data_IF_851795026218
#
_entry.id   IF_851795026218
#
_cell.length_a   1.000
_cell.length_b   1.000
_cell.length_c   1.000
_cell.angle_alpha   90.00
_cell.angle_beta   90.00
_cell.angle_gamma   90.00
#
_symmetry.space_group_name_H-M   'P 1'
#
loop_
_entity.id
_entity.type
_entity.pdbx_description
1 polymer ?
#
# COMPACT_ATOMS: atom_id res chain seq x y z
N UNK A 1 23.76 -9.19 -45.92
CA UNK A 1 22.79 -9.51 -44.80
C UNK A 1 23.41 -10.08 -43.45
N UNK A 2 24.10 -10.09 -42.87
CA UNK A 2 23.91 -10.41 -40.89
C UNK A 2 24.99 -9.96 -40.09
N UNK A 3 24.49 -8.61 -39.45
CA UNK A 3 25.75 -7.64 -39.19
C UNK A 3 24.85 -6.78 -38.10
N UNK A 4 24.28 -7.44 -36.99
CA UNK A 4 22.85 -6.51 -36.11
C UNK A 4 22.78 -7.30 -34.77
N UNK A 5 23.56 -8.27 -34.21
CA UNK A 5 23.69 -9.55 -33.11
C UNK A 5 24.08 -8.91 -31.95
N UNK A 6 25.45 -7.89 -32.06
CA UNK A 6 25.78 -8.40 -30.48
C UNK A 6 26.06 -7.32 -29.80
N UNK A 7 25.07 -5.94 -30.11
CA UNK A 7 24.68 -5.18 -29.24
C UNK A 7 24.03 -5.90 -28.34
N UNK A 8 22.83 -6.29 -28.84
CA UNK A 8 21.61 -6.57 -27.67
C UNK A 8 22.00 -7.79 -26.75
N UNK A 9 22.92 -8.70 -26.82
CA UNK A 9 23.31 -10.05 -26.51
C UNK A 9 24.49 -9.43 -25.27
N UNK A 10 25.04 -8.03 -25.13
CA UNK A 10 26.02 -7.48 -24.51
C UNK A 10 24.97 -6.35 -23.19
N UNK A 11 23.86 -6.46 -23.56
CA UNK A 11 23.30 -5.47 -22.76
C UNK A 11 21.76 -6.25 -22.35
N UNK A 12 21.84 -7.37 -22.59
CA UNK A 12 21.00 -8.21 -21.52
C UNK A 12 22.03 -8.94 -20.62
N UNK A 13 23.16 -9.48 -21.01
CA UNK A 13 24.17 -9.60 -19.86
C UNK A 13 24.51 -8.40 -18.35
N UNK A 14 24.65 -7.29 -19.19
CA UNK A 14 25.01 -5.87 -18.00
C UNK A 14 23.77 -5.75 -17.14
N UNK A 15 22.50 -6.34 -17.44
CA UNK A 15 21.63 -6.15 -16.85
C UNK A 15 21.47 -7.43 -16.08
N UNK A 16 21.61 -8.53 -16.35
CA UNK A 16 22.08 -9.74 -14.88
C UNK A 16 22.90 -9.44 -14.09
N UNK A 17 24.28 -8.83 -14.54
CA UNK A 17 24.98 -8.73 -13.91
C UNK A 17 25.24 -7.55 -12.76
N UNK A 18 24.06 -6.47 -12.58
CA UNK A 18 23.73 -5.73 -11.66
C UNK A 18 22.36 -6.58 -10.72
N UNK A 19 21.88 -6.86 -10.80
CA UNK A 19 21.10 -7.89 -10.23
C UNK A 19 21.45 -8.66 -9.22
N UNK A 20 22.62 -9.23 -9.25
CA UNK A 20 23.60 -10.31 -8.31
C UNK A 20 23.76 -9.61 -7.23
N UNK A 21 24.62 -8.51 -7.49
CA UNK A 21 24.77 -7.80 -5.96
C UNK A 21 24.01 -6.86 -5.44
N UNK A 22 22.53 -6.60 -5.91
CA UNK A 22 21.40 -6.21 -4.94
C UNK A 22 21.03 -7.27 -4.76
N UNK A 23 20.83 -8.73 -5.03
CA UNK A 23 19.98 -10.04 -4.37
C UNK A 23 20.93 -10.05 -3.25
N UNK A 24 22.49 -10.18 -3.18
CA UNK A 24 23.50 -10.56 -2.54
C UNK A 24 22.92 -9.53 -1.25
N UNK A 25 23.31 -8.23 -1.68
CA UNK A 25 23.52 -7.10 -0.51
C UNK A 25 21.96 -7.43 0.16
N UNK A 26 20.60 -7.80 -0.51
CA UNK A 26 19.28 -7.98 0.00
C UNK A 26 19.72 -9.08 0.99
N UNK A 27 20.10 -9.91 0.71
CA UNK A 27 20.34 -11.65 1.44
C UNK A 27 20.63 -10.78 2.81
N UNK A 28 21.65 -10.03 2.46
CA UNK A 28 22.86 -9.58 3.86
C UNK A 28 21.60 -8.74 4.42
N UNK A 29 21.01 -7.78 4.09
CA UNK A 29 20.03 -7.25 5.09
C UNK A 29 18.94 -8.50 5.83
N UNK A 30 18.35 -9.36 5.01
CA UNK A 30 17.43 -10.21 5.34
C UNK A 30 18.03 -10.89 6.55
N UNK A 31 19.31 -11.05 6.56
CA UNK A 31 20.04 -11.69 7.47
C UNK A 31 20.42 -11.09 8.64
N UNK A 32 21.05 -10.25 8.27
CA UNK A 32 21.04 -8.88 9.90
C UNK A 32 20.13 -8.41 10.09
N UNK A 33 19.00 -8.66 10.20
CA UNK A 33 17.50 -8.10 10.42
C UNK A 33 16.60 -9.69 10.76
N UNK A 34 17.62 -11.28 11.26
CA UNK A 34 16.71 -12.19 11.23
C UNK A 34 15.93 -12.22 12.42
N UNK A 35 16.73 -11.77 13.69
CA UNK A 35 15.89 -11.73 15.15
C UNK A 35 14.61 -10.76 14.92
N UNK A 36 14.77 -9.80 14.85
CA UNK A 36 13.60 -9.26 14.27
C UNK A 36 12.39 -9.73 13.00
N UNK A 37 12.46 -10.46 12.13
CA UNK A 37 11.70 -11.38 11.01
C UNK A 37 11.39 -12.26 12.28
N UNK A 38 12.42 -13.07 13.08
CA UNK A 38 11.45 -14.06 13.34
C UNK A 38 10.29 -13.69 14.54
N UNK A 39 10.71 -12.48 15.72
CA UNK A 39 9.73 -11.90 16.50
C UNK A 39 8.17 -11.22 15.68
N UNK A 40 8.37 -10.98 14.22
CA UNK A 40 7.54 -10.79 13.37
C UNK A 40 7.22 -11.59 12.94
N UNK A 41 7.06 -12.91 12.79
CA UNK A 41 7.03 -14.17 12.32
C UNK A 41 5.99 -14.78 13.33
N UNK A 42 6.61 -14.81 14.74
CA UNK A 42 5.78 -15.53 16.32
C UNK A 42 4.34 -14.61 16.31
N UNK A 43 4.37 -12.82 15.92
CA UNK A 43 3.33 -12.59 16.35
C UNK A 43 2.55 -12.58 15.27
N UNK A 44 2.43 -12.71 13.65
CA UNK A 44 1.78 -12.97 12.94
C UNK A 44 1.33 -14.41 13.18
N UNK A 45 1.68 -15.01 13.78
CA UNK A 45 1.14 -16.57 13.65
C UNK A 45 0.32 -16.78 15.01
N UNK A 46 0.59 -15.95 15.79
CA UNK A 46 0.42 -16.21 17.48
C UNK A 46 -1.00 -14.95 17.54
N UNK A 47 -0.51 -13.63 17.16
CA UNK A 47 -1.44 -12.78 17.09
C UNK A 47 -2.60 -12.35 16.37
N UNK A 48 -3.97 -12.79 16.73
CA UNK A 48 -4.76 -12.51 15.89
C UNK A 48 -5.20 -11.54 15.24
N UNK A 49 -4.41 -10.28 15.70
CA UNK A 49 -4.40 -8.77 15.58
C UNK A 49 -3.45 -8.77 13.83
N UNK A 50 -2.18 -9.47 14.23
CA UNK A 50 -1.58 -9.17 13.27
C UNK A 50 -1.65 -10.39 12.05
N UNK A 51 -2.31 -11.24 11.64
CA UNK A 51 -2.30 -12.39 11.00
C UNK A 51 -2.57 -12.07 9.57
N UNK A 52 -2.46 -10.44 8.95
CA UNK A 52 -2.35 -9.78 7.46
C UNK A 52 -0.76 -10.12 7.47
N UNK A 53 -0.09 -9.93 8.58
CA UNK A 53 1.41 -9.60 8.12
C UNK A 53 1.94 -10.52 7.10
N UNK A 54 2.19 -11.73 6.86
CA UNK A 54 2.81 -12.39 5.90
C UNK A 54 1.95 -12.18 4.75
N UNK A 55 1.53 -11.73 4.27
CA UNK A 55 0.92 -10.91 3.03
C UNK A 55 1.31 -9.88 2.84
N UNK A 56 1.86 -9.03 3.53
CA UNK A 56 2.43 -7.75 3.43
C UNK A 56 3.86 -7.64 2.68
N UNK A 57 5.01 -8.64 2.66
CA UNK A 57 5.91 -8.96 2.04
C UNK A 57 5.52 -9.35 0.27
N UNK A 58 5.04 -10.35 0.93
CA UNK A 58 4.18 -10.75 -0.60
C UNK A 58 3.81 -9.85 -1.61
N UNK A 59 2.71 -9.04 -0.95
CA UNK A 59 2.43 -7.97 -1.88
C UNK A 59 3.34 -6.89 -1.62
N UNK A 60 4.35 -6.71 -1.53
CA UNK A 60 5.32 -5.90 -1.88
C UNK A 60 6.08 -6.26 -2.93
N UNK A 61 6.40 -8.04 -3.24
CA UNK A 61 7.24 -8.24 -3.84
C UNK A 61 6.25 -8.53 -4.72
N UNK A 62 4.89 -8.50 -5.25
CA UNK A 62 3.83 -8.12 -6.40
C UNK A 62 4.11 -7.03 -6.94
N UNK A 63 4.03 -5.68 -6.07
CA UNK A 63 4.05 -4.22 -6.38
C UNK A 63 5.87 -4.10 -7.12
N UNK A 64 6.52 -4.58 -6.79
CA UNK A 64 7.62 -4.57 -7.57
C UNK A 64 7.50 -5.71 -8.94
N UNK A 65 6.68 -6.22 -9.27
CA UNK A 65 7.20 -7.47 -10.20
C UNK A 65 5.52 -7.47 -11.16
N UNK A 66 5.17 -6.29 -10.72
CA UNK A 66 3.93 -5.72 -11.12
C UNK A 66 4.33 -4.75 -12.75
N UNK A 67 5.81 -4.32 -12.24
CA UNK A 67 6.61 -3.20 -12.66
C UNK A 67 7.51 -3.61 -13.61
N UNK A 68 7.93 -5.08 -13.39
CA UNK A 68 8.63 -5.73 -14.09
C UNK A 68 9.34 -5.71 -15.41
N UNK A 69 8.43 -5.07 -16.45
CA UNK A 69 8.97 -4.38 -18.03
C UNK A 69 9.58 -3.66 -17.73
N UNK A 70 9.10 -2.58 -17.26
CA UNK A 70 10.10 -1.43 -16.86
C UNK A 70 11.43 -1.40 -16.17
N UNK A 71 12.02 -2.73 -15.65
CA UNK A 71 12.87 -2.79 -14.65
C UNK A 71 14.01 -2.36 -14.78
N UNK A 72 14.34 -2.73 -16.58
CA UNK A 72 15.32 -1.96 -16.96
C UNK A 72 15.74 -0.64 -16.96
N UNK A 73 15.07 0.31 -17.38
CA UNK A 73 14.84 1.55 -17.08
C UNK A 73 15.06 2.27 -15.40
N UNK A 74 14.41 1.24 -14.55
CA UNK A 74 14.50 1.43 -13.06
C UNK A 74 16.33 2.09 -12.67
N UNK A 75 17.47 1.67 -14.03
CA UNK A 75 18.72 1.63 -13.23
C UNK A 75 19.25 3.07 -13.16
N UNK A 76 19.64 3.79 -12.22
CA UNK A 76 20.63 5.20 -12.30
C UNK A 76 21.83 5.11 -11.72
N UNK A 77 22.37 6.40 -11.53
CA UNK A 77 23.86 6.16 -11.33
C UNK A 77 23.69 5.95 -9.50
N UNK A 78 24.09 4.75 -8.86
CA UNK A 78 24.51 4.58 -7.89
C UNK A 78 25.05 5.36 -7.21
N UNK A 79 24.72 5.53 -5.96
CA UNK A 79 24.66 7.09 -4.63
C UNK A 79 25.34 6.26 -3.61
N UNK A 80 26.37 5.86 -3.69
CA UNK A 80 27.07 5.16 -2.60
C UNK A 80 27.66 6.08 -1.27
N UNK A 81 27.76 7.12 -1.90
CA UNK A 81 27.77 7.91 -0.48
C UNK A 81 26.70 8.09 0.64
N UNK A 82 25.39 8.28 0.15
CA UNK A 82 24.11 8.41 0.21
C UNK A 82 24.03 7.30 1.03
N UNK A 83 24.14 6.18 0.27
CA UNK A 83 24.32 4.56 0.43
C UNK A 83 24.53 4.65 1.79
N UNK A 84 25.90 4.51 2.04
CA UNK A 84 26.69 4.90 3.75
C UNK A 84 26.67 5.32 4.35
N UNK A 85 25.80 6.40 4.45
CA UNK A 85 25.63 7.78 5.21
C UNK A 85 24.06 7.13 5.96
N UNK A 86 23.21 6.56 4.83
CA UNK A 86 21.60 5.89 5.07
C UNK A 86 22.33 4.32 6.23
N UNK A 87 23.22 3.86 6.11
CA UNK A 87 23.63 2.60 6.38
C UNK A 87 24.16 2.79 8.38
N UNK A 88 24.86 3.78 7.75
CA UNK A 88 25.47 4.37 9.47
C UNK A 88 24.30 5.10 10.19
N UNK A 89 23.27 5.80 9.67
CA UNK A 89 22.32 6.24 10.28
C UNK A 89 21.26 4.67 10.71
N UNK A 90 20.97 3.73 10.16
CA UNK A 90 20.53 2.58 10.35
C UNK A 90 21.43 1.88 11.61
N UNK A 91 22.53 1.50 11.45
CA UNK A 91 23.34 0.71 12.62
C UNK A 91 23.39 1.69 14.19
N UNK A 92 23.43 3.41 13.79
CA UNK A 92 22.95 3.96 15.04
C UNK A 92 21.49 3.77 15.51
N UNK A 93 20.76 3.48 14.65
CA UNK A 93 19.16 3.92 15.22
C UNK A 93 19.24 2.34 15.68
N UNK A 94 19.26 1.25 15.07
CA UNK A 94 19.86 -0.24 15.56
C UNK A 94 20.63 -0.33 17.24
N UNK A 95 21.62 0.46 17.65
CA UNK A 95 22.51 0.28 18.41
C UNK A 95 21.23 1.02 19.52
N UNK A 96 20.19 2.01 19.22
CA UNK A 96 19.40 2.52 20.27
C UNK A 96 18.20 2.02 20.23
N UNK A 97 17.93 0.92 19.40
CA UNK A 97 16.41 0.28 19.39
C UNK A 97 16.83 -1.15 20.19
N UNK A 98 17.82 -1.67 19.85
CA UNK A 98 18.48 -2.61 20.89
C UNK A 98 18.62 -2.45 22.17
N UNK A 99 19.38 -1.21 22.70
CA UNK A 99 19.41 -0.72 24.14
C UNK A 99 17.75 -0.21 25.03
N UNK A 100 16.92 -0.17 23.84
CA UNK A 100 15.67 0.63 24.42
C UNK A 100 14.69 -0.69 24.76
N UNK A 101 15.14 -2.34 23.96
CA UNK A 101 14.27 -3.38 23.47
C UNK A 101 13.48 -2.79 22.57
N UNK A 102 13.38 -1.88 22.07
CA UNK A 102 12.27 -0.88 20.73
C UNK A 102 11.87 -1.62 19.48
N UNK A 103 11.43 -2.49 19.46
CA UNK A 103 11.69 -3.34 18.19
C UNK A 103 10.70 -2.45 16.41
N UNK A 104 10.32 -2.03 17.05
CA UNK A 104 9.51 -1.04 16.13
C UNK A 104 10.49 -0.13 15.53
N UNK A 105 11.46 0.40 16.26
CA UNK A 105 12.56 1.12 15.66
C UNK A 105 13.58 0.47 14.60
N UNK A 106 13.36 -1.19 14.95
CA UNK A 106 14.62 -1.90 13.92
C UNK A 106 13.39 -2.46 12.70
N UNK A 107 12.33 -2.29 12.99
CA UNK A 107 11.46 -1.99 11.83
C UNK A 107 12.11 -0.95 10.79
N UNK A 108 12.02 0.06 11.69
CA UNK A 108 12.36 1.58 10.90
C UNK A 108 13.68 1.34 10.16
N UNK A 109 14.48 0.80 11.07
CA UNK A 109 16.10 0.55 10.31
C UNK A 109 16.02 -0.37 9.28
N UNK A 110 14.93 -1.66 9.21
CA UNK A 110 14.89 -2.90 8.07
C UNK A 110 14.40 -1.96 7.14
N UNK A 111 13.48 -0.95 6.67
CA UNK A 111 12.81 -0.16 5.43
C UNK A 111 14.03 0.90 5.03
N UNK A 112 14.46 1.35 5.98
CA UNK A 112 15.65 2.23 5.62
C UNK A 112 17.22 1.27 5.22
N UNK A 113 17.11 0.01 6.03
CA UNK A 113 18.27 -0.55 5.23
C UNK A 113 18.06 -1.12 3.59
N UNK A 114 17.12 -1.34 3.31
CA UNK A 114 15.97 -1.84 1.97
C UNK A 114 16.56 -0.88 1.25
N UNK A 115 16.60 0.65 1.81
CA UNK A 115 16.20 2.01 0.72
C UNK A 115 17.86 2.04 0.55
N UNK A 116 18.63 1.92 1.71
CA UNK A 116 19.96 1.81 1.40
C UNK A 116 20.91 1.47 0.56
N UNK A 117 20.31 0.02 0.23
CA UNK A 117 20.88 -0.97 -0.36
C UNK A 117 20.29 -0.77 -2.10
N UNK A 118 19.02 -0.09 -2.18
CA UNK A 118 18.66 0.14 -3.26
C UNK A 118 18.98 1.55 -4.18
N UNK A 119 19.61 2.87 -3.13
CA UNK A 119 19.78 3.84 -3.63
C UNK A 119 21.38 3.38 -3.59
N UNK A 120 22.39 2.39 -2.82
CA UNK A 120 23.96 2.07 -3.32
C UNK A 120 23.86 1.47 -4.62
N UNK A 121 23.06 0.55 -5.14
CA UNK A 121 23.25 -0.19 -6.58
C UNK A 121 22.23 0.44 -7.54
N UNK A 122 21.31 1.52 -7.33
CA UNK A 122 20.91 1.68 -8.79
C UNK A 122 20.65 3.46 -8.24
N UNK A 123 20.59 4.15 -7.50
CA UNK A 123 20.55 5.40 -6.96
C UNK A 123 19.10 5.94 -6.65
N UNK A 124 19.06 6.80 -6.87
CA UNK A 124 17.44 7.86 -6.82
C UNK A 124 16.31 7.04 -7.84
N UNK A 125 16.76 6.56 -8.89
CA UNK A 125 15.64 5.78 -10.23
C UNK A 125 15.10 4.61 -9.09
N UNK A 126 15.53 3.91 -9.22
CA UNK A 126 15.70 2.44 -8.30
C UNK A 126 15.20 2.68 -7.17
N UNK A 127 15.00 3.51 -5.93
CA UNK A 127 14.56 3.91 -5.36
C UNK A 127 12.93 4.67 -5.21
N UNK A 128 12.99 5.51 -6.12
CA UNK A 128 11.35 5.66 -6.51
C UNK A 128 10.76 4.91 -6.65
N UNK A 129 10.83 3.83 -8.19
CA UNK A 129 10.54 2.63 -8.45
C UNK A 129 10.08 1.93 -7.01
N UNK A 130 11.00 1.28 -6.30
CA UNK A 130 10.78 0.26 -5.34
C UNK A 130 9.83 1.38 -4.02
N UNK A 131 10.04 2.46 -3.85
CA UNK A 131 9.53 3.17 -2.70
C UNK A 131 7.79 2.95 -1.99
N UNK A 132 7.32 2.26 -3.28
CA UNK A 132 5.50 1.97 -2.74
C UNK A 132 6.38 0.47 -2.27
N UNK A 133 7.16 -0.47 -2.87
CA UNK A 133 7.13 -1.63 -1.98
C UNK A 133 7.87 -1.46 -0.52
N UNK A 134 8.62 -0.71 -0.67
CA UNK A 134 9.50 -0.94 1.04
C UNK A 134 8.62 -0.05 1.49
N UNK A 135 7.78 1.26 1.10
CA UNK A 135 7.18 1.69 2.00
C UNK A 135 5.41 0.88 2.61
N UNK A 136 5.26 -0.09 1.79
CA UNK A 136 3.90 -1.62 2.14
C UNK A 136 5.01 -1.81 2.94
N UNK A 137 5.69 -2.46 3.84
CA UNK A 137 6.57 -3.33 4.22
C UNK A 137 5.93 -2.55 5.69
N UNK A 138 5.67 -1.24 6.18
CA UNK A 138 5.46 -0.72 7.26
C UNK A 138 4.37 -1.79 7.87
N UNK A 139 3.13 -2.09 7.21
CA UNK A 139 2.11 -2.47 7.65
C UNK A 139 2.37 -3.89 8.19
N UNK A 140 3.64 -4.21 7.54
CA UNK A 140 4.08 -6.21 8.59
C UNK A 140 4.38 -5.56 9.80
N UNK A 141 4.48 -4.32 9.95
CA UNK A 141 5.20 -3.92 11.85
C UNK A 141 4.39 -3.88 12.84
N UNK A 142 4.16 -4.04 13.86
CA UNK A 142 3.34 -4.31 14.93
C UNK A 142 3.37 -2.55 15.55
N UNK A 143 2.11 -2.24 15.49
CA UNK A 143 2.06 -0.19 16.27
C UNK A 143 2.40 -0.95 17.84
N UNK A 144 3.42 0.09 18.02
CA UNK A 144 3.87 0.62 19.52
C UNK A 144 2.69 0.86 20.08
N UNK A 145 2.60 0.73 21.39
CA UNK A 145 1.83 0.17 22.14
C UNK A 145 0.98 1.67 22.67
N UNK A 146 1.71 2.47 23.09
CA UNK A 146 1.14 3.65 22.96
C UNK A 146 0.28 4.18 22.00
N UNK A 147 0.48 4.13 20.63
CA UNK A 147 -0.05 4.09 19.67
C UNK A 147 -1.56 3.48 20.04
N UNK A 148 -1.59 1.87 19.75
CA UNK A 148 -2.08 1.34 20.09
C UNK A 148 -3.29 1.94 20.94
N UNK A 149 -3.08 1.96 22.14
CA UNK A 149 -3.67 2.77 23.46
C UNK A 149 -4.46 3.93 22.45
N UNK A 150 -3.35 4.83 22.52
CA UNK A 150 -4.70 6.26 21.81
C UNK A 150 -5.23 6.52 20.90
N UNK A 151 -5.51 5.65 19.88
CA UNK A 151 -5.70 5.51 19.00
C UNK A 151 -7.07 4.09 19.19
N UNK A 152 -6.79 3.46 19.90
CA UNK A 152 -7.67 2.02 20.44
C UNK A 152 -8.85 2.71 21.26
N UNK A 153 -8.56 3.54 21.99
CA UNK A 153 -9.54 3.86 23.00
C UNK A 153 -10.58 4.75 22.10
N UNK A 154 -10.58 5.51 21.59
CA UNK A 154 -11.37 6.72 20.74
C UNK A 154 -12.59 5.49 20.12
N UNK A 155 -11.46 4.71 19.09
CA UNK A 155 -12.39 3.70 18.51
C UNK A 155 -12.97 2.74 19.22
N UNK A 156 -12.71 2.31 20.48
CA UNK A 156 -13.42 1.70 21.73
C UNK A 156 -14.83 2.39 21.85
N UNK A 157 -14.94 3.96 22.24
CA UNK A 157 -16.25 4.91 22.68
C UNK A 157 -16.89 4.67 21.73
N UNK A 158 -16.44 4.99 20.13
CA UNK A 158 -17.31 5.06 18.83
C UNK A 158 -18.01 4.10 18.48
N UNK A 159 -17.38 2.69 18.83
CA UNK A 159 -17.88 1.47 18.40
C UNK A 159 -18.81 1.11 19.82
N UNK A 160 -18.61 1.20 21.01
CA UNK A 160 -19.79 1.04 22.08
C UNK A 160 -20.70 2.09 21.90
N UNK A 161 -20.60 3.18 21.76
CA UNK A 161 -21.66 4.27 21.65
C UNK A 161 -22.58 3.42 20.31
N UNK A 162 -22.12 3.11 19.10
CA UNK A 162 -23.03 2.85 17.99
C UNK A 162 -23.68 1.92 18.08
N UNK A 163 -22.95 0.35 18.56
CA UNK A 163 -23.34 -0.52 19.00
C UNK A 163 -24.70 -0.57 20.03
N UNK A 164 -24.40 0.41 21.27
CA UNK A 164 -25.23 0.08 21.79
C UNK A 164 -26.52 1.22 21.10
N UNK A 165 -26.45 1.94 20.46
CA UNK A 165 -27.45 2.67 19.70
C UNK A 165 -28.41 1.90 18.82
N UNK A 166 -27.52 0.72 17.85
CA UNK A 166 -28.21 -0.28 17.21
C UNK A 166 -28.97 -1.08 18.18
N UNK A 167 -28.13 -1.60 19.15
CA UNK A 167 -28.95 -2.70 19.63
C UNK A 167 -30.23 -2.05 20.15
N UNK A 168 -30.21 -1.31 20.76
CA UNK A 168 -31.82 -0.39 21.13
C UNK A 168 -32.66 -0.08 19.96
N UNK A 169 -32.10 0.64 18.83
CA UNK A 169 -33.16 0.39 17.83
C UNK A 169 -34.14 -1.06 17.45
N UNK A 170 -32.74 -2.03 17.55
CA UNK A 170 -33.52 -3.30 17.40
C UNK A 170 -34.34 -4.02 18.44
N UNK A 171 -34.74 -3.14 19.33
CA UNK A 171 -35.32 -3.50 20.64
C UNK A 171 -34.79 -4.09 21.97
N UNK A 172 -33.22 -4.39 21.85
CA UNK A 172 -32.75 -4.84 22.68
C UNK A 172 -32.96 -3.72 24.27
N UNK A 173 -32.62 -3.95 25.33
CA UNK A 173 -32.56 -3.13 26.38
C UNK A 173 -30.54 -2.69 26.84
N UNK A 174 -30.35 -2.52 26.03
CA UNK A 174 -28.87 -2.23 26.07
C UNK A 174 -28.61 -0.96 26.66
N UNK A 175 -27.38 -1.33 28.17
CA UNK A 175 -26.99 0.21 28.68
C UNK A 175 -25.69 0.16 28.51
N UNK A 176 -24.87 0.91 28.10
CA UNK A 176 -23.25 1.25 28.06
C UNK A 176 -22.97 1.66 29.87
N UNK A 177 -21.95 0.76 30.13
CA UNK A 177 -21.17 1.15 31.06
C UNK A 177 -19.95 0.88 30.53
N UNK A 178 -18.66 2.51 30.17
CA UNK A 178 -17.85 2.56 29.69
C UNK A 178 -17.62 2.04 28.64
N UNK A 179 -16.65 0.66 28.08
CA UNK A 179 -16.39 -0.28 27.10
C UNK A 179 -17.58 -1.10 27.23
N UNK A 180 -18.12 -1.73 28.23
CA UNK A 180 -18.98 -2.37 28.29
C UNK A 180 -20.69 -2.25 27.65
N UNK A 181 -20.94 -3.04 27.39
CA UNK A 181 -22.56 -3.34 26.87
C UNK A 181 -23.30 -4.06 27.77
N UNK A 182 -24.33 -3.93 28.75
CA UNK A 182 -25.15 -4.60 29.34
C UNK A 182 -26.40 -5.07 29.03
N UNK A 183 -26.65 -6.34 28.69
CA UNK A 183 -28.22 -6.28 28.02
C UNK A 183 -28.74 -7.67 28.88
N UNK A 184 -29.36 -7.49 29.87
CA UNK A 184 -29.97 -8.37 31.08
C UNK A 184 -28.80 -9.07 31.60
N UNK A 185 -28.60 -10.37 31.62
CA UNK A 185 -27.22 -11.20 31.91
C UNK A 185 -26.31 -11.13 31.04
N UNK A 186 -26.44 -10.83 30.07
CA UNK A 186 -25.07 -10.69 28.72
C UNK A 186 -24.35 -9.54 28.73
N UNK A 187 -23.22 -9.79 28.76
CA UNK A 187 -22.00 -8.59 29.61
C UNK A 187 -21.15 -8.77 27.83
N UNK A 188 -21.13 -7.42 26.81
CA UNK A 188 -20.31 -7.71 25.78
C UNK A 188 -19.47 -6.56 26.10
N UNK A 189 -18.22 -7.04 26.65
CA UNK A 189 -17.14 -6.53 26.28
C UNK A 189 -16.63 -5.54 24.78
N UNK A 190 -16.18 -4.69 24.51
CA UNK A 190 -15.49 -4.25 23.91
C UNK A 190 -14.36 -4.40 24.34
N UNK A 191 -13.47 -5.41 24.12
CA UNK A 191 -12.24 -5.55 24.96
C UNK A 191 -10.98 -5.46 24.02
N UNK A 192 -10.14 -5.61 24.34
CA UNK A 192 -8.92 -5.27 23.01
C UNK A 192 -8.78 -6.24 21.74
N UNK A 193 -9.19 -7.51 21.85
CA UNK A 193 -9.41 -8.54 20.78
C UNK A 193 -10.62 -7.62 19.64
N UNK A 194 -11.54 -7.01 20.19
CA UNK A 194 -12.56 -6.17 19.75
C UNK A 194 -12.25 -4.35 19.32
N UNK A 195 -11.11 -3.99 19.55
CA UNK A 195 -10.55 -2.57 19.66
C UNK A 195 -10.88 -1.97 18.79
N UNK A 196 -11.42 -2.45 17.14
CA UNK A 196 -10.68 -2.15 16.12
C UNK A 196 -9.98 -1.71 15.28
N UNK A 197 -8.76 -1.66 16.26
CA UNK A 197 -7.49 -1.34 15.86
C UNK A 197 -7.01 -2.85 14.84
N UNK A 198 -7.00 -3.54 15.04
CA UNK A 198 -6.93 -4.77 14.30
C UNK A 198 -7.73 -4.40 13.04
N UNK A 199 -8.98 -4.14 12.51
CA UNK A 199 -9.42 -4.14 11.70
C UNK A 199 -9.40 -2.49 11.04
N UNK A 200 -8.75 -1.56 11.86
CA UNK A 200 -8.16 -0.18 10.89
C UNK A 200 -6.41 -0.68 10.66
N UNK A 201 -6.02 -1.36 11.02
CA UNK A 201 -4.71 -1.79 10.42
C UNK A 201 -4.73 -2.73 9.43
N UNK A 202 -6.06 -3.48 9.04
CA UNK A 202 -5.83 -4.44 8.03
C UNK A 202 -6.76 -3.58 6.79
N UNK A 203 -7.82 -2.94 7.22
CA UNK A 203 -8.23 -1.94 6.06
C UNK A 203 -7.18 -1.11 5.66
N UNK A 204 -6.41 -0.59 6.50
CA UNK A 204 -5.25 0.16 5.96
C UNK A 204 -4.28 -0.11 5.22
N UNK A 205 -4.11 -1.64 5.41
CA UNK A 205 -2.93 -2.30 4.41
C UNK A 205 -3.67 -2.26 3.01
N UNK A 206 -5.14 -2.98 3.18
CA UNK A 206 -5.33 -3.18 1.80
C UNK A 206 -6.04 -1.90 1.29
N UNK A 207 -6.66 -0.63 2.07
CA UNK A 207 -6.55 0.59 1.19
C UNK A 207 -5.66 1.21 0.89
N UNK A 208 -4.54 1.33 1.24
CA UNK A 208 -3.36 1.40 0.85
C UNK A 208 -3.25 1.00 -0.31
N UNK A 209 -2.95 -0.59 -0.62
CA UNK A 209 -2.97 -1.47 -1.93
C UNK A 209 -3.76 -1.16 -2.37
N UNK A 210 -4.83 -0.89 -2.35
CA UNK A 210 -6.08 -0.49 -3.39
C UNK A 210 -5.49 0.55 -4.20
N UNK A 211 -4.86 1.67 -3.12
CA UNK A 211 -4.94 3.10 -4.02
C UNK A 211 -3.37 3.27 -4.65
N UNK A 212 -2.67 2.12 -4.39
CA UNK A 212 -1.17 1.89 -4.74
C UNK A 212 -1.22 1.19 -6.27
N UNK A 213 -2.41 0.19 -6.35
CA UNK A 213 -2.73 -0.46 -8.01
C UNK A 213 -3.29 0.11 -8.87
N UNK A 214 -4.80 1.47 -7.98
CA UNK A 214 -5.30 1.66 -8.84
C UNK A 214 -5.05 3.45 -9.43
N UNK A 215 -5.11 3.61 -10.71
CA UNK A 215 -4.77 4.57 -10.99
C UNK A 215 -5.99 5.44 -10.87
N UNK A 216 -6.08 6.80 -9.97
CA UNK A 216 -6.83 7.35 -9.46
C UNK A 216 -6.36 9.08 -9.28
N UNK A 217 -7.17 10.33 -9.48
CA UNK A 217 -6.61 11.42 -8.99
C UNK A 217 -6.27 11.33 -7.67
N UNK A 218 -5.15 12.07 -7.25
CA UNK A 218 -4.88 12.98 -5.56
C UNK A 218 -5.87 12.61 -4.62
N UNK A 219 -6.78 13.41 -5.07
CA UNK A 219 -8.07 13.45 -4.28
C UNK A 219 -9.08 12.51 -4.04
N UNK A 220 -9.60 11.64 -4.93
CA UNK A 220 -9.80 10.08 -4.64
C UNK A 220 -9.03 9.40 -3.83
N UNK A 221 -7.36 9.30 -3.80
CA UNK A 221 -6.97 8.62 -2.77
C UNK A 221 -6.95 8.72 -1.37
N UNK A 222 -7.01 10.22 -1.33
CA UNK A 222 -6.92 11.13 -0.13
C UNK A 222 -8.33 10.94 0.12
N UNK A 223 -9.79 10.46 -0.33
CA UNK A 223 -10.87 10.57 0.35
C UNK A 223 -10.57 8.99 0.73
N UNK A 224 -10.43 8.04 -0.04
CA UNK A 224 -9.86 6.52 0.29
C UNK A 224 -9.59 6.27 1.16
N UNK A 225 -8.22 6.91 1.55
CA UNK A 225 -7.36 6.61 2.97
C UNK A 225 -8.48 7.21 4.12
N UNK A 226 -9.35 8.79 4.19
CA UNK A 226 -9.54 8.69 5.07
C UNK A 226 -10.75 8.11 5.54
N UNK A 227 -11.34 7.09 4.40
CA UNK A 227 -12.46 6.55 4.21
C UNK A 227 -12.04 5.05 5.63
N UNK A 228 -10.68 4.98 5.52
CA UNK A 228 -9.84 3.98 6.39
C UNK A 228 -10.94 4.05 7.55
N UNK A 229 -11.50 4.93 8.58
CA UNK A 229 -11.36 5.10 9.91
C UNK A 229 -12.91 4.75 10.08
N UNK A 230 -13.59 5.86 9.34
CA UNK A 230 -15.45 5.07 9.19
C UNK A 230 -15.68 3.71 8.74
N UNK A 231 -15.05 3.06 7.78
CA UNK A 231 -15.22 1.47 7.29
C UNK A 231 -14.73 0.97 9.05
N UNK A 232 -13.58 1.30 9.62
CA UNK A 232 -13.24 0.07 10.49
C UNK A 232 -14.47 0.26 11.56
N UNK A 233 -14.85 1.53 12.11
CA UNK A 233 -16.08 1.88 12.90
C UNK A 233 -16.91 1.15 12.50
N UNK A 234 -18.03 1.56 11.37
CA UNK A 234 -19.15 1.17 11.24
C UNK A 234 -18.69 -0.77 10.95
N UNK A 235 -18.02 -1.17 10.65
CA UNK A 235 -17.57 -2.68 10.47
C UNK A 235 -17.82 -3.01 12.09
N UNK A 236 -17.19 -2.18 12.94
CA UNK A 236 -17.45 -3.03 14.13
C UNK A 236 -17.91 -3.01 14.95
N UNK A 237 -19.59 -1.32 14.58
CA UNK A 237 -20.44 -1.61 15.31
C UNK A 237 -21.19 -2.79 14.73
N UNK A 238 -21.54 -2.62 13.19
CA UNK A 238 -22.16 -4.25 13.12
C UNK A 238 -21.96 -5.50 13.90
N UNK A 239 -20.59 -5.53 13.90
CA UNK A 239 -19.87 -6.95 14.87
C UNK A 239 -20.88 -7.10 16.32
N UNK A 240 -20.21 -5.80 16.52
CA UNK A 240 -20.73 -5.93 18.64
C UNK A 240 -22.52 -6.24 18.63
N UNK A 241 -23.33 -5.14 17.67
CA UNK A 241 -24.53 -5.62 17.23
C UNK A 241 -25.02 -7.01 16.83
N UNK A 242 -24.32 -7.72 16.03
CA UNK A 242 -24.66 -8.91 15.52
C UNK A 242 -23.75 -10.03 16.77
N UNK A 243 -22.96 -9.77 17.25
CA UNK A 243 -22.71 -10.98 18.46
C UNK A 243 -23.53 -10.72 19.88
N UNK A 244 -23.80 -9.52 19.83
CA UNK A 244 -24.93 -8.87 21.12
C UNK A 244 -26.49 -9.65 20.76
N UNK A 245 -26.97 -9.64 19.44
CA UNK A 245 -28.01 -10.08 19.16
C UNK A 245 -28.01 -12.13 19.21
N UNK A 246 -27.07 -12.58 18.80
CA UNK A 246 -26.49 -13.62 19.02
C UNK A 246 -26.64 -14.54 20.57
N UNK A 247 -26.04 -13.97 21.24
CA UNK A 247 -26.22 -13.86 23.14
C UNK A 247 -27.64 -13.87 23.55
N UNK A 248 -28.23 -12.44 22.71
CA UNK A 248 -29.79 -12.72 22.91
C UNK A 248 -30.65 -13.83 22.35
N UNK A 249 -30.43 -14.17 21.52
CA UNK A 249 -31.26 -15.47 20.69
C UNK A 249 -30.99 -16.61 20.90
N UNK A 250 -29.25 -17.10 21.15
CA UNK A 250 -29.18 -18.40 21.21
C UNK A 250 -28.79 -18.32 22.75
N UNK A 251 -29.02 -19.68 22.88
CA UNK A 251 -28.78 -20.30 23.64
C UNK A 251 -27.90 -21.76 24.14
N UNK A 252 -27.74 -22.02 22.51
CA UNK A 252 -26.54 -23.30 22.68
C UNK A 252 -25.13 -22.55 22.36
N UNK A 253 -24.26 -23.10 23.57
CA UNK A 253 -22.92 -22.60 23.75
C UNK A 253 -21.97 -23.11 22.35
N UNK A 254 -22.53 -24.17 22.12
CA UNK A 254 -21.52 -24.36 20.51
C UNK A 254 -21.83 -23.55 19.46
N UNK A 255 -22.94 -23.04 19.19
CA UNK A 255 -23.63 -22.73 18.44
C UNK A 255 -23.47 -20.62 18.42
N UNK A 256 -23.05 -20.24 19.50
CA UNK A 256 -22.60 -19.37 20.06
C UNK A 256 -20.81 -19.00 19.84
N UNK A 257 -20.56 -20.31 19.97
CA UNK A 257 -18.66 -20.26 19.64
C UNK A 257 -18.61 -19.97 17.91
N UNK A 258 -19.51 -20.42 17.50
CA UNK A 258 -19.26 -20.75 15.76
C UNK A 258 -19.83 -19.38 15.52
N UNK A 259 -20.98 -19.14 15.76
CA UNK A 259 -21.63 -17.55 15.99
C UNK A 259 -20.14 -16.16 15.72
N UNK A 260 -19.21 -16.33 16.69
CA UNK A 260 -18.80 -15.83 17.30
C UNK A 260 -17.54 -15.62 16.16
N UNK A 261 -17.11 -16.51 15.89
CA UNK A 261 -15.76 -16.75 14.62
C UNK A 261 -16.50 -16.19 13.62
N UNK A 262 -17.81 -16.38 13.31
CA UNK A 262 -17.96 -16.70 11.88
C UNK A 262 -18.63 -14.83 11.84
N UNK A 263 -19.28 -13.82 12.75
CA UNK A 263 -18.77 -12.44 13.10
C UNK A 263 -18.06 -11.83 13.02
N UNK A 264 -16.91 -12.42 13.27
CA UNK A 264 -15.19 -12.46 12.48
C UNK A 264 -14.68 -12.42 11.38
N UNK A 265 -15.07 -13.71 10.61
CA UNK A 265 -15.03 -13.47 9.35
C UNK A 265 -15.80 -12.67 8.85
N UNK A 266 -16.79 -12.31 8.81
CA UNK A 266 -17.61 -11.99 8.01
C UNK A 266 -17.30 -10.10 8.08
N UNK A 267 -16.78 -9.83 9.08
CA UNK A 267 -15.52 -8.20 9.27
C UNK A 267 -15.43 -7.90 8.02
N UNK A 268 -14.73 -8.89 7.15
CA UNK A 268 -13.92 -8.81 6.17
C UNK A 268 -14.06 -8.23 4.77
N UNK A 269 -15.42 -9.29 4.58
CA UNK A 269 -16.22 -9.29 3.00
C UNK A 269 -16.85 -7.80 3.45
N UNK A 270 -17.70 -7.51 4.66
CA UNK A 270 -18.45 -6.16 5.11
C UNK A 270 -17.26 -5.08 4.63
N UNK A 271 -16.13 -4.90 5.77
CA UNK A 271 -15.06 -4.16 5.31
C UNK A 271 -14.69 -3.60 3.82
N UNK A 272 -14.62 -4.73 3.39
CA UNK A 272 -14.04 -4.41 1.72
C UNK A 272 -15.32 -4.52 1.19
N UNK A 273 -16.47 -4.16 0.91
CA UNK A 273 -17.54 -3.83 0.81
C UNK A 273 -17.74 -2.72 0.96
N UNK A 274 -17.69 -2.21 1.74
CA UNK A 274 -17.91 -0.45 2.30
C UNK A 274 -16.19 0.18 1.45
N UNK A 275 -15.26 -0.52 1.52
CA UNK A 275 -14.04 0.04 0.86
C UNK A 275 -14.87 -0.03 -1.03
N UNK A 276 -15.05 -1.11 -1.42
CA UNK A 276 -15.59 -1.00 -2.86
C UNK A 276 -16.74 -0.33 -3.45
N UNK A 277 -17.90 0.12 -1.63
CA UNK A 277 -18.78 1.21 -2.31
C UNK A 277 -17.95 2.41 -2.49
N UNK A 278 -17.24 2.50 -1.12
CA UNK A 278 -16.33 4.55 -1.55
C UNK A 278 -15.77 4.43 -2.64
N UNK A 279 -14.94 3.54 -3.46
CA UNK A 279 -14.39 3.59 -4.78
C UNK A 279 -15.56 3.63 -6.10
N UNK A 280 -16.67 3.06 -5.59
CA UNK A 280 -18.01 3.46 -6.40
C UNK A 280 -18.53 4.83 -6.04
N UNK A 281 -18.79 4.84 -5.11
CA UNK A 281 -19.24 6.80 -4.79
C UNK A 281 -18.75 7.47 -5.69
N UNK A 282 -17.05 7.13 -5.34
CA UNK A 282 -16.13 8.68 -5.44
C UNK A 282 -16.18 8.03 -7.49
N UNK A 283 -16.50 7.18 -8.08
CA UNK A 283 -16.29 7.05 -9.11
C UNK A 283 -17.52 7.74 -9.76
N UNK A 284 -18.58 7.83 -9.54
CA UNK A 284 -19.76 8.14 -9.78
C UNK A 284 -20.19 9.69 -9.68
N UNK A 285 -18.92 10.52 -8.00
CA UNK A 285 -19.49 11.76 -8.07
C UNK A 285 -18.43 12.55 -8.50
N UNK A 286 -17.08 11.90 -8.69
CA UNK A 286 -16.39 12.87 -9.36
C UNK A 286 -16.01 12.68 -11.04
N UNK A 287 -16.78 13.49 -11.69
CA UNK A 287 -16.69 13.24 -13.33
C UNK A 287 -15.21 14.09 -13.25
N UNK A 288 -14.53 13.23 -14.08
CA UNK A 288 -13.36 13.72 -14.84
C UNK A 288 -13.89 14.71 -15.36
N UNK A 289 -13.53 15.98 -15.50
CA UNK A 289 -13.55 17.32 -16.60
C UNK A 289 -12.57 17.01 -17.17
N UNK A 290 -13.01 16.58 -17.94
CA UNK A 290 -12.08 15.57 -19.56
C UNK A 290 -11.29 16.87 -19.38
N UNK A 291 -9.70 17.67 -19.53
CA UNK A 291 -8.81 18.19 -20.07
C UNK A 291 -8.73 18.08 -21.53
N UNK A 292 -9.53 18.03 -22.28
CA UNK A 292 -9.78 17.26 -23.90
C UNK A 292 -10.07 18.78 -24.36
N UNK A 293 -10.13 20.22 -23.68
CA UNK A 293 -10.39 21.14 -24.22
C UNK A 293 -9.41 22.52 -24.75
N UNK A 294 -8.15 21.73 -24.53
CA UNK A 294 -6.62 22.49 -24.89
C UNK A 294 -6.13 21.49 -25.73
N UNK A 295 -6.54 20.48 -25.82
CA UNK A 295 -5.90 19.78 -27.42
C UNK A 295 -6.64 19.96 -28.48
N UNK A 296 -7.26 21.75 -29.18
CA UNK A 296 -7.15 22.22 -30.20
C UNK A 296 -5.76 22.52 -30.80
N UNK A 297 -4.84 21.89 -31.28
CA UNK A 297 -3.42 22.63 -32.36
C UNK A 297 -4.66 23.56 -33.03
N UNK A 298 -4.23 24.48 -32.69
CA UNK A 298 -4.42 26.29 -33.92
C UNK A 298 -3.29 25.65 -34.42
N UNK A 299 -3.66 25.19 -35.61
CA UNK A 299 -3.02 25.04 -36.80
C UNK A 299 -2.39 25.89 -37.14
N UNK A 300 -1.25 25.93 -37.26
CA UNK A 300 -0.57 27.29 -38.37
C UNK A 300 -1.59 27.98 -39.93
N UNK A 301 -1.98 28.39 -39.85
CA UNK A 301 -2.98 28.65 -41.23
C UNK A 301 -1.68 29.45 -42.16
N UNK A 302 -0.69 28.96 -43.01
CA UNK A 302 -0.40 29.36 -43.67
C UNK A 302 1.10 29.62 -44.15
N UNK A 303 1.33 28.50 -44.55
CA UNK A 303 3.03 28.70 -45.24
C UNK A 303 3.32 27.76 -46.34
N UNK A 304 2.99 27.87 -47.13
CA UNK A 304 3.54 26.91 -48.41
C UNK A 304 5.15 26.43 -48.76
N UNK A 305 5.47 25.52 -49.00
CA UNK A 305 7.15 24.88 -49.01
C UNK A 305 7.28 25.76 -49.99
N UNK A 306 8.46 26.58 -50.30
CA UNK A 306 8.87 26.91 -51.36
C UNK A 306 9.56 25.69 -52.05
N UNK A 307 9.66 25.81 -53.22
CA UNK A 307 10.05 25.14 -54.51
C UNK A 307 11.40 25.60 -54.79
N UNK A 308 12.50 25.11 -54.24
CA UNK A 308 14.16 25.42 -54.88
C UNK A 308 14.36 24.05 -56.43
N UNK A 309 15.34 24.97 -56.76
CA UNK A 309 15.56 23.94 -58.26
C UNK A 309 15.78 24.68 -59.32
N UNK A 310 17.45 25.17 -59.38
CA UNK A 310 18.26 24.84 -60.78
C UNK A 310 18.17 25.76 -61.94
N UNK A 311 18.73 26.62 -61.72
CA UNK A 311 19.70 27.09 -62.53
C UNK A 311 20.78 26.34 -63.97
N UNK A 312 20.44 26.53 -65.39
CA UNK A 312 21.57 25.90 -66.27
C UNK A 312 21.65 26.57 -67.46
N UNK A 313 22.03 27.30 -68.40
CA UNK A 313 22.37 27.67 -69.38
C UNK A 313 22.15 27.01 -70.82
N UNK A 314 21.42 27.32 -71.53
CA UNK A 314 21.93 27.24 -73.35
C UNK A 314 22.07 28.62 -73.78
N UNK A 315 23.04 28.68 -74.71
CA UNK A 315 23.54 29.42 -75.88
C UNK A 315 24.05 28.64 -76.88
N UNK A 316 24.11 28.72 -78.01
CA UNK A 316 24.37 28.10 -79.21
C UNK A 316 23.94 27.45 -80.43
N UNK A 317 23.71 28.42 -81.18
CA UNK A 317 23.38 28.20 -82.89
C UNK A 317 23.52 26.74 -83.68
N UNK A 318 22.47 26.42 -84.02
CA UNK A 318 22.66 25.57 -85.62
C UNK A 318 21.56 26.16 -86.83
N UNK A 319 21.60 27.00 -87.53
CA UNK A 319 21.69 27.06 -89.05
C UNK A 319 20.31 26.62 -89.52
N UNK A 320 19.97 27.42 -90.12
CA UNK A 320 18.99 27.37 -91.66
C UNK A 320 18.20 26.19 -91.95
N UNK A 321 17.10 26.52 -92.61
CA UNK A 321 16.15 25.89 -93.54
C UNK A 321 15.06 26.77 -94.02
N UNK A 322 15.37 27.66 -94.98
CA UNK A 322 14.24 28.33 -95.67
C UNK A 322 14.12 30.22 -95.10
#
# INVERSE_FOLDING_TARGET
MAESQPAQSRAAESVGQRWVPLVGLLALVVWGHAPLLAILAERWWHDPQYSHGPLVPLFSLYLLWRQREEAEAWWGPPRWGAALGLLVAVLLLRAVAGRLLFHQLDAVALQLSLAAVVLGCGGWCLLRRSAAAIGFLIFMVPLPYELERNVGEPLKVAATVGSTFLLQTLGQPALRDGHIILMGEVRLGVVDACSGLKMLVTFAAFSVGAVLLLRRSRFEKLMVLLGIIPIAIVSNIVRITATGLSHVYVRDPRLLDFLHDFHGWLMMPIGLGLLALELWVLRNLVVEETAEYLREPLLPTGLRPLASGGTAGKHGSETSGE
#
